data_IF_917062424230
#
_entry.id   IF_917062424230
#
_cell.length_a   1.000
_cell.length_b   1.000
_cell.length_c   1.000
_cell.angle_alpha   90.00
_cell.angle_beta   90.00
_cell.angle_gamma   90.00
#
_symmetry.space_group_name_H-M   'P 1'
#
loop_
_entity.id
_entity.type
_entity.pdbx_description
1 polymer ?
#
# COMPACT_ATOMS: atom_id res chain seq x y z
N UNK A 1 -11.93 -3.47 7.51
CA UNK A 1 -11.43 -2.27 6.74
C UNK A 1 -9.44 -2.37 6.99
N UNK A 2 -8.89 -2.31 6.03
CA UNK A 2 -7.59 -2.35 5.54
C UNK A 2 -6.73 -0.91 4.90
N UNK A 3 -5.35 -1.08 5.20
CA UNK A 3 -5.22 0.41 5.17
C UNK A 3 -3.84 0.08 4.60
N UNK A 4 -3.13 0.82 3.49
CA UNK A 4 -1.78 1.20 3.05
C UNK A 4 -1.39 2.38 3.28
N UNK A 5 -0.65 2.50 4.15
CA UNK A 5 0.17 3.71 4.18
C UNK A 5 1.16 3.85 3.46
N UNK A 6 1.71 5.50 2.95
CA UNK A 6 2.34 5.33 2.24
C UNK A 6 3.35 6.84 2.52
N UNK A 7 4.71 6.06 3.43
CA UNK A 7 5.54 7.37 3.65
C UNK A 7 6.57 7.75 2.40
N UNK A 8 6.51 9.17 1.60
CA UNK A 8 7.35 9.43 1.00
C UNK A 8 7.84 10.60 1.09
N UNK A 9 9.11 10.50 1.28
CA UNK A 9 10.00 11.99 1.47
C UNK A 9 9.42 13.11 2.39
N UNK A 10 9.08 12.15 3.74
CA UNK A 10 8.27 13.16 4.47
C UNK A 10 6.58 13.46 4.52
N UNK A 11 6.36 12.92 3.73
CA UNK A 11 4.94 12.97 3.69
C UNK A 11 4.08 11.43 3.66
N UNK A 12 2.75 11.70 3.70
CA UNK A 12 2.18 10.58 4.52
C UNK A 12 0.93 10.73 4.03
N UNK A 13 0.70 9.48 3.27
CA UNK A 13 -0.86 9.15 2.81
C UNK A 13 -1.37 7.94 2.66
N UNK A 14 -2.64 7.74 3.78
CA UNK A 14 -3.28 6.72 3.79
C UNK A 14 -4.32 6.10 2.88
N UNK A 15 -3.97 4.59 2.20
CA UNK A 15 -5.14 4.27 1.13
C UNK A 15 -5.77 3.52 1.92
N UNK A 16 -7.02 4.07 2.33
CA UNK A 16 -7.90 3.14 2.91
C UNK A 16 -8.72 2.00 1.57
N UNK A 17 -8.50 0.57 2.20
CA UNK A 17 -9.28 -0.42 1.80
C UNK A 17 -10.86 -0.92 2.01
N UNK A 18 -12.35 -0.16 1.89
CA UNK A 18 -13.10 -1.25 2.17
C UNK A 18 -13.26 -2.17 2.17
N UNK A 19 -13.70 -3.30 2.83
CA UNK A 19 -14.20 -4.16 3.34
C UNK A 19 -14.81 -4.92 1.74
N UNK A 20 -15.89 -4.10 1.24
CA UNK A 20 -16.85 -4.07 -0.15
C UNK A 20 -15.65 -4.21 -1.40
N UNK A 21 -14.83 -3.15 -1.79
CA UNK A 21 -13.50 -2.88 -2.49
C UNK A 21 -12.58 -4.02 -2.56
N UNK A 22 -12.55 -4.70 -1.35
CA UNK A 22 -11.48 -6.00 -1.11
C UNK A 22 -12.00 -7.40 -1.50
N UNK A 23 -13.50 -7.06 -1.39
CA UNK A 23 -14.16 -8.24 -1.55
C UNK A 23 -14.29 -8.58 -3.28
N UNK A 24 -14.74 -7.41 -3.98
CA UNK A 24 -14.29 -7.27 -5.65
C UNK A 24 -13.36 -7.85 -6.08
N UNK A 25 -12.28 -7.31 -5.58
CA UNK A 25 -11.20 -7.07 -5.85
C UNK A 25 -10.84 -8.41 -5.55
N UNK A 26 -10.77 -9.37 -4.83
CA UNK A 26 -10.77 -11.15 -4.88
C UNK A 26 -11.76 -11.37 -4.90
N UNK A 27 -12.88 -11.10 -5.74
CA UNK A 27 -13.60 -11.73 -6.77
C UNK A 27 -13.23 -11.96 -8.33
N UNK A 28 -12.88 -10.96 -8.52
CA UNK A 28 -12.33 -10.25 -9.75
C UNK A 28 -10.74 -10.34 -10.79
N UNK A 29 -10.15 -10.13 -9.47
CA UNK A 29 -8.73 -10.47 -9.57
C UNK A 29 -7.90 -11.89 -10.10
N UNK A 30 -7.93 -12.02 -11.54
CA UNK A 30 -6.49 -13.28 -11.58
C UNK A 30 -6.28 -13.87 -10.21
N UNK A 31 -6.81 -15.07 -9.86
CA UNK A 31 -5.63 -15.88 -8.67
C UNK A 31 -4.28 -15.96 -8.56
N UNK A 32 -3.51 -15.68 -10.18
CA UNK A 32 -2.18 -16.17 -10.67
C UNK A 32 -1.80 -14.45 -10.07
N UNK A 33 -2.50 -13.96 -10.56
CA UNK A 33 -1.39 -11.98 -10.97
C UNK A 33 -1.52 -11.68 -9.34
N UNK A 34 -2.33 -12.24 -8.09
CA UNK A 34 -2.36 -12.03 -7.02
C UNK A 34 -0.97 -11.74 -6.04
N UNK A 35 -0.07 -12.24 -6.22
CA UNK A 35 1.11 -12.55 -5.78
C UNK A 35 2.73 -12.10 -6.63
N UNK A 36 1.76 -11.50 -7.42
CA UNK A 36 2.94 -11.77 -9.16
C UNK A 36 3.80 -10.08 -7.76
N UNK A 37 4.91 -9.90 -8.17
CA UNK A 37 5.90 -9.08 -8.15
C UNK A 37 5.80 -7.87 -9.19
N UNK A 38 5.62 -8.31 -10.40
CA UNK A 38 5.14 -7.23 -11.30
C UNK A 38 4.02 -6.33 -11.15
N UNK A 39 3.07 -7.07 -10.44
CA UNK A 39 2.05 -6.33 -10.05
C UNK A 39 2.37 -5.87 -8.66
N UNK A 40 2.94 -6.29 -8.01
CA UNK A 40 3.06 -5.33 -6.76
C UNK A 40 4.12 -3.88 -7.12
N UNK A 41 4.87 -4.29 -8.35
CA UNK A 41 5.54 -3.20 -8.58
C UNK A 41 4.49 -2.20 -9.34
N UNK A 42 3.90 -2.02 -10.02
CA UNK A 42 3.03 -1.58 -10.95
C UNK A 42 1.61 -0.70 -9.56
N UNK A 43 1.39 -1.49 -8.56
CA UNK A 43 0.27 -1.17 -7.93
C UNK A 43 1.43 0.43 -6.92
N UNK A 44 2.31 -0.34 -6.85
CA UNK A 44 3.72 0.63 -6.06
C UNK A 44 3.75 2.16 -7.10
N UNK A 45 4.11 1.83 -8.26
CA UNK A 45 4.14 2.87 -9.18
C UNK A 45 3.02 3.75 -9.10
N UNK A 46 2.19 3.46 -9.08
CA UNK A 46 0.77 3.99 -9.05
C UNK A 46 0.62 4.77 -7.70
N UNK A 47 0.30 4.58 -6.86
CA UNK A 47 0.26 4.65 -5.19
C UNK A 47 1.46 6.17 -5.42
N UNK A 48 2.68 6.03 -5.72
CA UNK A 48 3.94 6.43 -6.06
C UNK A 48 3.71 8.03 -6.43
N UNK A 49 3.15 8.06 -7.93
CA UNK A 49 2.47 8.70 -8.67
C UNK A 49 1.25 9.76 -7.90
N UNK A 50 0.60 9.21 -7.14
CA UNK A 50 -0.48 9.55 -6.51
C UNK A 50 0.18 10.83 -5.56
N UNK A 51 1.47 9.84 -4.77
CA UNK A 51 1.96 10.89 -3.73
C UNK A 51 3.17 11.93 -4.24
N UNK A 52 3.39 12.39 -5.51
CA UNK A 52 4.04 12.93 -6.34
C UNK A 52 3.11 14.06 -6.61
N UNK A 53 1.86 14.10 -6.79
CA UNK A 53 1.36 14.98 -6.91
C UNK A 53 0.52 15.50 -5.73
N UNK A 54 1.70 15.38 -4.69
CA UNK A 54 1.06 16.24 -3.47
C UNK A 54 -0.21 15.89 -3.34
N UNK A 55 -1.05 15.22 -3.04
CA UNK A 55 -2.46 14.51 -2.80
C UNK A 55 -3.28 15.71 -3.70
N UNK A 56 -3.32 16.05 -4.52
CA UNK A 56 -3.68 17.40 -5.30
C UNK A 56 -5.44 17.00 -5.50
N UNK A 57 -5.62 15.50 -5.89
CA UNK A 57 -6.80 14.68 -5.91
C UNK A 57 -6.69 13.88 -4.34
N UNK A 58 -8.41 13.71 -4.56
CA UNK A 58 -8.88 12.71 -3.32
C UNK A 58 -8.27 11.32 -3.96
N UNK A 59 -7.69 10.18 -3.40
CA UNK A 59 -7.47 8.85 -2.96
C UNK A 59 -8.73 8.33 -4.48
N UNK A 60 -8.57 7.62 -5.57
CA UNK A 60 -9.88 7.43 -6.28
C UNK A 60 -9.66 5.99 -6.30
N UNK A 61 -10.59 5.26 -7.00
CA UNK A 61 -10.32 4.01 -7.38
C UNK A 61 -9.45 3.41 -7.87
N UNK A 62 -8.35 3.72 -8.97
CA UNK A 62 -7.41 3.02 -9.04
C UNK A 62 -6.00 3.35 -7.83
N UNK A 63 -6.06 3.85 -7.06
CA UNK A 63 -5.19 3.71 -6.02
C UNK A 63 -5.67 2.39 -4.71
N UNK A 64 -6.87 2.95 -4.68
CA UNK A 64 -7.44 1.61 -4.14
C UNK A 64 -7.51 0.44 -4.60
N UNK A 65 -7.27 0.35 -5.69
CA UNK A 65 -7.17 -1.06 -6.81
C UNK A 65 -5.64 -1.71 -6.43
N UNK A 66 -4.62 -0.60 -6.42
CA UNK A 66 -3.48 -0.32 -6.32
C UNK A 66 -2.76 -0.68 -4.73
N UNK A 67 -3.91 -0.24 -3.74
CA UNK A 67 -3.84 -0.45 -2.43
C UNK A 67 -3.93 -2.22 -1.86
N UNK A 68 -5.05 -2.69 -2.70
CA UNK A 68 -5.75 -4.03 -2.69
C UNK A 68 -4.33 -4.88 -2.59
N UNK A 69 -3.98 -4.74 -4.45
CA UNK A 69 -2.88 -5.40 -4.77
C UNK A 69 -1.77 -5.37 -3.58
N UNK A 70 -0.85 -4.22 -2.96
CA UNK A 70 0.12 -4.26 -1.85
C UNK A 70 -0.50 -4.68 -1.09
N UNK A 71 -1.88 -4.79 -0.18
CA UNK A 71 -2.05 -5.53 0.72
C UNK A 71 -2.42 -6.71 0.70
N UNK A 72 -3.01 -7.36 -0.79
CA UNK A 72 -3.07 -8.70 -0.15
C UNK A 72 -1.80 -9.74 -0.89
N UNK A 73 -0.70 -8.72 -1.26
CA UNK A 73 0.49 -9.29 -1.84
C UNK A 73 1.26 -9.84 -0.22
N UNK A 74 0.97 -9.06 0.63
CA UNK A 74 1.76 -9.57 1.65
C UNK A 74 0.65 -10.15 2.54
N UNK A 75 -0.19 -9.58 2.93
CA UNK A 75 -1.34 -10.37 4.16
C UNK A 75 -1.75 -11.41 3.73
N UNK A 76 -2.05 -12.12 2.48
CA UNK A 76 -2.06 -13.66 2.31
C UNK A 76 -0.92 -14.40 1.16
N UNK A 77 -0.14 -13.93 1.21
CA UNK A 77 0.80 -14.60 0.47
C UNK A 77 1.61 -15.91 1.03
N UNK A 78 1.47 -16.89 0.07
CA UNK A 78 2.05 -18.28 0.40
C UNK A 78 2.77 -18.30 0.95
N UNK A 79 4.05 -17.45 0.85
CA UNK A 79 5.27 -17.53 0.90
C UNK A 79 5.28 -16.66 2.51
N UNK A 80 5.59 -17.68 3.16
CA UNK A 80 5.85 -16.54 4.93
C UNK A 80 6.81 -15.92 4.69
N UNK A 81 8.12 -15.59 4.08
CA UNK A 81 8.57 -14.44 4.02
C UNK A 81 8.56 -13.74 3.64
N UNK A 82 7.19 -13.29 2.98
CA UNK A 82 6.78 -12.13 2.27
C UNK A 82 5.56 -11.70 3.29
N UNK A 83 5.08 -12.28 3.95
CA UNK A 83 4.04 -12.32 5.00
C UNK A 83 4.40 -11.00 5.90
N UNK A 84 3.64 -9.83 5.55
CA UNK A 84 3.19 -8.83 6.75
C UNK A 84 1.31 -8.53 7.25
N UNK A 85 1.51 -9.05 8.55
CA UNK A 85 0.17 -9.52 9.35
C UNK A 85 -0.29 -8.05 9.87
N UNK A 86 -1.52 -7.44 9.38
CA UNK A 86 -2.52 -6.48 9.63
C UNK A 86 -2.54 -5.42 8.46
N UNK A 87 -2.11 -3.95 8.46
CA UNK A 87 -2.33 -2.67 7.70
C UNK A 87 -0.65 -2.44 7.52
N UNK A 88 -0.39 -2.34 6.18
CA UNK A 88 0.79 -2.31 5.41
C UNK A 88 1.69 -1.28 5.56
N UNK A 89 2.96 -0.65 5.34
CA UNK A 89 3.13 0.20 5.43
C UNK A 89 4.37 0.43 4.37
N UNK A 90 4.08 1.51 3.46
CA UNK A 90 5.57 1.28 2.34
C UNK A 90 6.35 2.87 2.50
N UNK A 91 7.86 2.53 3.21
CA UNK A 91 8.28 3.06 3.73
C UNK A 91 9.41 3.77 1.91
N UNK A 92 9.74 4.93 1.61
CA UNK A 92 10.45 5.46 0.75
C UNK A 92 10.73 7.19 1.42
N UNK A 93 11.82 6.82 1.80
CA UNK A 93 12.45 8.11 2.76
C UNK A 93 13.17 9.20 1.95
N UNK A 94 13.86 8.43 0.78
CA UNK A 94 14.01 9.76 0.07
C UNK A 94 12.65 10.63 -0.84
N UNK A 95 11.78 9.84 -1.22
CA UNK A 95 10.51 10.48 -2.16
C UNK A 95 11.21 10.12 -3.52
N UNK A 96 12.25 8.65 -3.97
CA UNK A 96 12.39 9.08 -4.89
C UNK A 96 12.37 7.82 -6.17
N UNK A 97 10.88 6.96 -5.11
CA UNK A 97 10.87 5.31 -5.55
C UNK A 97 12.04 4.85 -5.65
N UNK A 98 13.40 4.89 -5.36
CA UNK A 98 14.47 4.17 -5.16
C UNK A 98 14.67 2.80 -4.43
N UNK A 99 14.37 3.60 -3.31
CA UNK A 99 14.81 2.86 -1.99
C UNK A 99 13.44 2.47 -1.31
N UNK A 100 12.96 1.25 -1.41
CA UNK A 100 11.38 1.34 -0.80
C UNK A 100 11.53 -0.13 -0.09
N UNK A 101 11.15 -0.35 1.32
CA UNK A 101 10.62 -0.80 2.23
C UNK A 101 9.43 -1.35 2.87
N UNK A 102 9.20 -2.05 2.83
CA UNK A 102 7.71 -2.84 3.73
C UNK A 102 7.28 -2.83 5.08
N UNK A 103 6.52 -2.62 5.59
CA UNK A 103 6.74 -3.17 7.10
C UNK A 103 5.29 -3.12 7.67
N UNK A 104 5.20 -4.02 8.70
CA UNK A 104 3.68 -3.74 9.25
C UNK A 104 3.57 -2.35 10.13
N UNK A 105 2.31 -1.80 9.81
CA UNK A 105 2.14 -0.46 10.67
C UNK A 105 2.35 -0.72 12.49
N UNK A 106 2.27 -1.70 12.81
CA UNK A 106 2.74 -2.06 14.54
C UNK A 106 4.44 -2.29 14.76
N UNK A 107 5.48 -2.28 13.73
CA UNK A 107 6.52 -2.42 13.33
C UNK A 107 7.27 -1.14 13.42
N UNK A 108 6.85 -0.28 12.95
CA UNK A 108 7.51 1.08 12.64
C UNK A 108 6.78 1.78 14.08
N UNK A 109 7.59 2.19 14.49
CA UNK A 109 7.83 3.79 15.60
C UNK A 109 7.09 4.84 15.08
N UNK A 110 6.25 5.30 14.58
CA UNK A 110 5.67 6.44 13.96
C UNK A 110 4.83 7.75 15.09
N UNK A 111 5.91 8.19 15.52
CA UNK A 111 5.32 9.44 16.23
C UNK A 111 4.34 10.40 15.34
N UNK A 112 3.32 9.63 15.72
CA UNK A 112 2.31 10.83 15.38
C UNK A 112 2.38 12.05 16.52
N UNK A 113 3.16 13.00 15.54
CA UNK A 113 3.29 14.60 16.23
C UNK A 113 1.41 15.34 15.69
N UNK A 114 0.59 15.05 16.97
CA UNK A 114 -0.72 15.65 16.97
C UNK A 114 -0.46 16.99 17.02
N UNK A 115 -0.62 17.54 15.85
CA UNK A 115 -0.85 18.96 16.20
C UNK A 115 -1.86 19.43 17.08
N UNK A 116 -1.78 20.26 18.26
CA UNK A 116 -2.90 20.67 19.06
C UNK A 116 -3.40 22.13 18.54
#
# INVERSE_FOLDING_TARGET
MRTVSYYYGGHVADFRIPDERFTEFTTHVNPEVRFDTDQLEKAQRLLEAFMRSNGARAVGPGETVAACFVWNFFNNNPDPDHVIEGDVVIVDLDGDGGTIEYAAVGDVPMKRESVN
#
